data_IF_912330342224
#
_entry.id   IF_912330342224
#
_cell.length_a   1.000
_cell.length_b   1.000
_cell.length_c   1.000
_cell.angle_alpha   90.00
_cell.angle_beta   90.00
_cell.angle_gamma   90.00
#
_symmetry.space_group_name_H-M   'P 1'
#
loop_
_entity.id
_entity.type
_entity.pdbx_description
1 polymer ?
#
# COMPACT_ATOMS: atom_id res chain seq x y z
N UNK A 1 -1.93 24.11 -6.22
CA UNK A 1 -2.05 22.55 -6.44
C UNK A 1 -1.09 21.67 -5.84
N UNK A 2 -1.75 20.99 -4.47
CA UNK A 2 -0.92 20.10 -4.53
C UNK A 2 -1.21 18.99 -3.92
N UNK A 3 -2.63 19.03 -4.10
CA UNK A 3 -3.69 17.37 -3.36
C UNK A 3 -3.66 16.85 -4.58
N UNK A 4 -3.40 17.08 -5.47
CA UNK A 4 -3.68 15.64 -7.11
C UNK A 4 -3.56 14.43 -7.12
N UNK A 5 -2.29 14.32 -6.10
CA UNK A 5 -1.44 13.54 -6.74
C UNK A 5 -2.20 11.68 -5.47
N UNK A 6 -2.94 11.93 -4.85
CA UNK A 6 -3.93 11.36 -3.29
C UNK A 6 -5.16 11.03 -4.09
N UNK A 7 -5.43 11.70 -5.12
CA UNK A 7 -6.64 11.55 -5.72
C UNK A 7 -7.21 10.31 -6.36
N UNK A 8 -8.34 9.67 -5.91
CA UNK A 8 -8.61 8.38 -6.25
C UNK A 8 -8.26 7.74 -7.42
N UNK A 9 -8.66 8.78 -8.77
CA UNK A 9 -8.24 8.69 -10.19
C UNK A 9 -7.06 8.90 -10.55
N UNK A 10 -6.24 9.24 -9.55
CA UNK A 10 -4.67 9.96 -10.10
C UNK A 10 -4.16 8.29 -9.30
N UNK A 11 -4.75 7.88 -8.26
CA UNK A 11 -3.94 6.51 -7.65
C UNK A 11 -4.47 5.18 -8.82
N UNK A 12 -5.51 5.32 -9.05
CA UNK A 12 -6.54 4.39 -10.19
C UNK A 12 -5.38 4.41 -10.95
N UNK A 13 -4.82 5.40 -11.99
CA UNK A 13 -3.90 5.55 -12.96
C UNK A 13 -2.41 5.21 -12.68
N UNK A 14 -2.33 5.66 -11.58
CA UNK A 14 -0.88 5.32 -11.40
C UNK A 14 -0.38 3.63 -10.96
N UNK A 15 -1.55 3.37 -10.24
CA UNK A 15 -1.86 1.63 -9.90
C UNK A 15 -1.86 1.00 -11.28
N UNK A 16 -2.24 0.74 -12.09
CA UNK A 16 -2.58 0.38 -13.40
C UNK A 16 -1.32 0.59 -14.08
N UNK A 17 -0.35 2.00 -14.37
CA UNK A 17 0.56 1.76 -14.99
C UNK A 17 1.51 0.91 -14.59
N UNK A 18 1.75 1.19 -12.97
CA UNK A 18 2.51 0.21 -12.17
C UNK A 18 2.28 -1.48 -12.07
N UNK A 19 0.93 -1.89 -13.11
CA UNK A 19 0.79 -3.01 -13.11
C UNK A 19 0.01 -3.78 -11.50
N UNK A 20 -0.45 -2.82 -11.38
CA UNK A 20 -1.64 -3.25 -10.70
C UNK A 20 -3.01 -3.15 -10.83
N UNK A 21 -3.77 -3.76 -10.90
CA UNK A 21 -4.97 -3.81 -10.71
C UNK A 21 -6.32 -3.37 -9.88
N UNK A 22 -7.22 -2.97 -10.68
CA UNK A 22 -8.41 -2.08 -9.67
C UNK A 22 -9.46 -3.28 -9.51
N UNK A 23 -9.75 -3.49 -8.29
CA UNK A 23 -10.99 -4.22 -7.84
C UNK A 23 -12.20 -3.63 -8.09
N UNK A 24 -11.61 -2.64 -6.72
CA UNK A 24 -13.27 -1.86 -6.94
C UNK A 24 -12.55 0.12 -6.30
N UNK A 25 -13.02 0.63 -6.91
CA UNK A 25 -13.21 1.85 -6.92
C UNK A 25 -14.30 2.89 -6.84
N UNK A 26 -15.67 1.66 -6.61
CA UNK A 26 -16.71 2.41 -6.37
C UNK A 26 -17.05 2.47 -4.71
N UNK A 27 -17.17 3.86 -4.47
CA UNK A 27 -17.40 3.83 -2.57
C UNK A 27 -15.91 4.66 -2.76
N UNK A 28 -16.09 4.10 -0.85
CA UNK A 28 -15.37 5.31 0.04
C UNK A 28 -13.72 4.37 0.07
N UNK A 29 -13.82 3.54 -0.90
CA UNK A 29 -12.17 2.48 -0.79
C UNK A 29 -12.39 2.08 -2.32
N UNK A 30 -10.86 2.38 -2.84
CA UNK A 30 -10.04 1.79 -3.79
C UNK A 30 -9.25 0.33 -3.14
N UNK A 31 -9.57 -0.45 -3.75
CA UNK A 31 -8.91 -1.71 -3.75
C UNK A 31 -8.23 -2.31 -5.06
N UNK A 32 -6.55 -2.06 -4.81
CA UNK A 32 -5.63 -2.96 -5.74
C UNK A 32 -5.49 -4.24 -5.60
N UNK A 33 -4.71 -4.49 -6.21
CA UNK A 33 -4.23 -5.77 -6.68
C UNK A 33 -3.28 -6.35 -7.59
N UNK A 34 -2.48 -6.96 -6.91
CA UNK A 34 -0.84 -7.53 -7.92
C UNK A 34 -0.55 -8.52 -7.60
N UNK A 35 -0.48 -9.57 -8.02
CA UNK A 35 0.02 -10.72 -7.57
C UNK A 35 -0.86 -11.19 -6.40
N UNK A 36 0.05 -11.77 -5.47
CA UNK A 36 -0.72 -12.04 -3.97
C UNK A 36 -0.85 -10.92 -3.26
N UNK A 37 -0.43 -9.48 -3.25
CA UNK A 37 -0.62 -8.34 -2.77
C UNK A 37 -2.27 -8.13 -2.65
N UNK A 38 -2.81 -7.65 -1.98
CA UNK A 38 -4.48 -6.84 -1.87
C UNK A 38 -3.65 -5.29 -1.13
N UNK A 39 -3.81 -4.07 -1.87
CA UNK A 39 -3.60 -2.78 -1.09
C UNK A 39 -5.18 -2.49 -1.32
N UNK A 40 -5.63 -1.94 -0.08
CA UNK A 40 -6.98 -1.33 0.28
C UNK A 40 -6.52 0.36 0.76
N UNK A 41 -7.41 1.06 0.16
CA UNK A 41 -7.06 2.59 0.42
C UNK A 41 -8.82 3.19 0.90
N UNK A 42 -8.64 3.25 1.92
CA UNK A 42 -10.38 4.30 2.38
C UNK A 42 -9.86 5.49 2.19
N UNK A 43 -11.09 6.10 1.80
CA UNK A 43 -10.91 7.99 1.32
C UNK A 43 -12.14 8.35 2.22
N UNK A 44 -12.16 9.52 2.64
CA UNK A 44 -13.41 10.80 2.74
C UNK A 44 -13.59 11.65 1.98
N UNK A 45 -14.46 11.59 0.87
CA UNK A 45 -14.26 11.88 -0.40
C UNK A 45 -13.42 11.83 -1.07
N UNK A 46 -12.16 13.00 -1.43
CA UNK A 46 -11.13 12.47 -2.41
C UNK A 46 -9.84 12.17 -1.35
N UNK A 47 -9.90 12.70 0.01
CA UNK A 47 -8.39 12.51 0.05
C UNK A 47 -8.53 10.59 1.43
N UNK A 48 -7.66 9.98 1.01
CA UNK A 48 -7.31 9.39 1.93
C UNK A 48 -6.94 9.12 3.08
N UNK A 49 -7.84 8.44 4.09
CA UNK A 49 -8.52 8.69 5.63
C UNK A 49 -7.05 7.26 6.03
N UNK A 50 -7.16 5.94 5.51
CA UNK A 50 -6.21 4.85 6.26
C UNK A 50 -6.16 4.57 4.89
N UNK A 51 -4.75 3.11 4.83
CA UNK A 51 -5.01 2.17 4.06
C UNK A 51 -4.25 1.19 4.94
N UNK A 52 -4.67 -0.31 4.34
CA UNK A 52 -4.37 -1.36 4.57
C UNK A 52 -3.24 -2.20 3.58
N UNK A 53 -2.31 -2.87 3.80
CA UNK A 53 -1.96 -4.13 2.72
C UNK A 53 -1.88 -5.59 3.35
N UNK A 54 -2.27 -6.04 2.34
CA UNK A 54 -2.50 -7.65 2.69
C UNK A 54 -0.74 -8.83 1.91
N UNK A 55 0.12 -9.04 2.67
CA UNK A 55 0.79 -9.86 1.55
C UNK A 55 0.31 -11.59 1.22
N UNK A 56 1.17 -12.25 0.55
CA UNK A 56 0.80 -13.47 0.64
C UNK A 56 1.19 -14.37 1.61
N UNK A 57 1.98 -13.98 2.83
CA UNK A 57 2.34 -14.44 4.21
C UNK A 57 1.32 -14.13 4.93
N UNK A 58 0.37 -13.46 4.90
CA UNK A 58 -0.14 -12.51 5.88
C UNK A 58 -1.91 -13.12 5.81
N UNK A 59 -1.90 -13.36 7.02
CA UNK A 59 -3.39 -14.10 7.16
C UNK A 59 -4.50 -12.72 7.71
N UNK A 60 -3.89 -11.08 7.75
CA UNK A 60 -4.34 -10.07 8.09
C UNK A 60 -3.99 -9.11 7.05
N UNK A 61 -4.75 -8.15 7.01
CA UNK A 61 -4.57 -6.72 6.33
C UNK A 61 -4.33 -5.98 7.24
N UNK A 62 -3.10 -5.42 7.52
CA UNK A 62 -2.43 -4.45 8.19
C UNK A 62 -2.17 -3.17 7.86
N UNK A 63 -2.56 -2.25 8.49
CA UNK A 63 -2.32 -0.60 8.23
C UNK A 63 -1.03 -0.45 7.75
N UNK A 64 -0.90 0.67 6.76
CA UNK A 64 0.26 0.67 6.38
C UNK A 64 0.08 2.60 6.25
N UNK A 65 1.14 3.06 6.43
CA UNK A 65 1.14 5.34 6.14
C UNK A 65 0.91 5.28 5.11
N UNK A 66 -0.20 5.87 5.15
CA UNK A 66 -0.38 6.96 3.82
C UNK A 66 0.28 7.38 2.79
N UNK A 67 1.41 8.15 3.87
CA UNK A 67 2.82 8.39 2.82
C UNK A 67 3.19 7.21 2.22
N UNK A 68 3.05 6.08 2.47
CA UNK A 68 3.72 5.20 1.75
C UNK A 68 3.64 4.60 0.95
N UNK A 69 1.87 5.19 0.59
CA UNK A 69 0.99 4.16 -0.60
C UNK A 69 1.60 4.55 -1.99
N UNK A 70 2.25 5.66 -2.25
CA UNK A 70 2.64 6.14 -3.46
C UNK A 70 4.40 5.11 -3.95
N UNK A 71 4.55 4.83 -2.57
CA UNK A 71 5.85 3.83 -3.07
C UNK A 71 5.41 2.57 -3.09
N UNK A 72 4.62 1.87 -2.66
CA UNK A 72 4.08 0.48 -2.74
C UNK A 72 3.51 0.59 -3.90
N UNK A 73 3.05 1.14 -4.53
CA UNK A 73 2.33 1.45 -6.02
C UNK A 73 2.98 1.61 -6.41
N UNK A 74 4.30 1.75 -6.86
CA UNK A 74 5.92 2.38 -7.63
C UNK A 74 6.77 1.16 -7.61
N UNK A 75 7.01 0.33 -6.18
CA UNK A 75 7.81 -1.00 -6.31
C UNK A 75 7.17 -1.83 -7.02
N UNK A 76 8.81 -2.44 -7.29
CA UNK A 76 8.86 -3.76 -8.68
C UNK A 76 8.09 -5.09 -7.28
N UNK A 77 7.83 -5.91 -8.42
CA UNK A 77 7.29 -7.13 -7.48
C UNK A 77 8.17 -7.48 -6.48
N UNK A 78 9.49 -7.49 -6.68
CA UNK A 78 10.51 -8.21 -5.71
C UNK A 78 10.49 -7.27 -4.36
N UNK A 79 10.28 -5.63 -4.47
CA UNK A 79 10.85 -4.94 -3.72
C UNK A 79 9.59 -4.54 -3.21
N UNK A 80 8.51 -5.40 -3.34
CA UNK A 80 6.68 -5.22 -2.78
C UNK A 80 6.92 -5.56 -1.52
N UNK A 81 7.78 -6.45 -0.66
CA UNK A 81 7.68 -7.45 0.26
C UNK A 81 8.34 -6.56 1.72
N UNK A 82 9.52 -6.13 1.35
CA UNK A 82 10.29 -4.78 1.83
C UNK A 82 9.77 -3.77 1.60
N UNK A 83 9.14 -3.11 1.01
CA UNK A 83 8.03 -1.99 0.85
C UNK A 83 6.89 -1.98 1.58
N UNK A 84 6.37 -3.26 1.97
CA UNK A 84 4.85 -3.35 2.83
C UNK A 84 5.54 -3.56 4.12
N UNK A 85 6.66 -3.88 4.42
CA UNK A 85 7.29 -4.24 5.79
C UNK A 85 7.73 -2.70 6.48
N UNK A 86 8.04 -2.17 5.42
CA UNK A 86 8.63 -0.37 6.12
C UNK A 86 7.45 -0.24 6.05
N UNK A 87 6.29 -0.19 5.26
CA UNK A 87 5.28 0.70 5.33
C UNK A 87 4.19 0.50 6.36
N UNK A 88 3.98 -0.64 7.01
CA UNK A 88 2.83 -0.96 8.30
C UNK A 88 3.34 0.03 9.17
N UNK A 89 2.22 0.40 9.91
CA UNK A 89 2.19 1.32 10.84
C UNK A 89 2.65 0.41 12.10
N UNK A 90 3.80 1.07 12.71
CA UNK A 90 4.71 0.56 14.33
C UNK A 90 5.13 -0.56 14.14
N UNK A 91 5.91 -1.37 13.01
CA UNK A 91 6.39 -2.10 12.32
C UNK A 91 7.85 -1.37 12.95
N UNK A 92 8.77 -1.09 14.25
CA UNK A 92 10.23 -0.98 14.03
C UNK A 92 11.02 -1.86 12.97
N UNK A 93 11.47 -1.64 12.28
CA UNK A 93 12.17 -2.52 11.76
C UNK A 93 13.01 -3.12 12.64
N UNK A 94 12.71 -4.58 12.59
CA UNK A 94 13.39 -5.51 13.71
C UNK A 94 14.74 -5.87 12.92
N UNK A 95 15.67 -4.76 13.52
CA UNK A 95 17.24 -5.12 13.32
C UNK A 95 17.36 -6.42 13.86
N UNK A 96 17.93 -7.46 13.24
CA UNK A 96 18.90 -8.85 13.49
C UNK A 96 19.39 -8.36 14.84
N UNK A 97 18.85 -8.85 15.95
CA UNK A 97 19.88 -8.73 17.36
C UNK A 97 20.44 -10.02 16.93
N UNK A 98 21.59 -10.03 16.39
CA UNK A 98 22.81 -11.09 16.30
C UNK A 98 22.89 -11.13 17.90
N UNK A 99 22.65 -12.52 18.01
CA UNK A 99 23.51 -12.63 19.45
C UNK A 99 25.21 -13.00 19.22
N UNK A 100 26.10 -12.25 19.06
CA UNK A 100 27.36 -12.62 18.73
C UNK A 100 27.54 -12.77 20.47
N UNK A 101 28.66 -14.13 20.58
CA UNK A 101 29.04 -14.88 21.56
C UNK A 101 29.35 -15.15 22.55
#
# INVERSE_FOLDING_TARGET
>A
MKDDLMHPDALTRRARRHGWTVETAAGPVLTLRRHSWRLEIAFAGDAPRSARITGPDDQGSRPVNLRSINALLRAEPHELARNAAAAIVGERPSRAHNPDP
#
